data_IF_029663565991
#
_entry.id   IF_029663565991
#
_cell.length_a   1.000
_cell.length_b   1.000
_cell.length_c   1.000
_cell.angle_alpha   90.00
_cell.angle_beta   90.00
_cell.angle_gamma   90.00
#
_symmetry.space_group_name_H-M   'P 1'
#
loop_
_entity.id
_entity.type
_entity.pdbx_description
1 polymer ?
#
# COMPACT_ATOMS: atom_id res chain seq x y z
N UNK A 1 -13.28 10.05 2.56
CA UNK A 1 -11.72 9.20 2.85
C UNK A 1 -11.77 8.92 1.29
N UNK A 2 -10.90 8.71 0.93
CA UNK A 2 -10.26 8.94 -0.82
C UNK A 2 -9.03 7.81 -0.58
N UNK A 3 -9.38 6.66 -1.18
CA UNK A 3 -7.96 5.69 -0.69
C UNK A 3 -7.69 5.35 -2.72
N UNK A 4 -6.50 4.56 -2.68
CA UNK A 4 -6.47 3.82 -3.88
C UNK A 4 -5.78 2.64 -3.23
N UNK A 5 -6.10 1.61 -4.17
CA UNK A 5 -5.76 0.07 -3.95
C UNK A 5 -4.46 -0.22 -5.54
N UNK A 6 -3.21 -0.09 -4.73
CA UNK A 6 -2.17 -1.16 -5.56
C UNK A 6 -2.64 -2.78 -5.77
N UNK A 7 -1.76 -3.11 -6.85
CA UNK A 7 -2.32 -4.54 -7.12
C UNK A 7 -1.55 -5.16 -6.05
N UNK A 8 -1.88 -6.69 -5.97
CA UNK A 8 -1.60 -7.52 -4.96
C UNK A 8 0.40 -7.53 -5.70
N UNK A 9 1.10 -6.98 -4.62
CA UNK A 9 2.50 -7.33 -4.98
C UNK A 9 3.09 -8.60 -3.59
N UNK A 10 4.33 -8.87 -3.80
CA UNK A 10 4.93 -9.67 -2.83
C UNK A 10 5.37 -8.31 -1.65
N UNK A 11 6.08 -9.25 -0.81
CA UNK A 11 6.64 -8.58 0.57
C UNK A 11 7.88 -7.62 0.45
N UNK A 12 8.75 -7.76 -0.67
CA UNK A 12 9.44 -6.41 -1.26
C UNK A 12 8.92 -5.56 -1.84
N UNK A 13 8.01 -5.99 -2.56
CA UNK A 13 7.19 -4.75 -3.45
C UNK A 13 6.40 -3.55 -2.64
N UNK A 14 5.89 -4.55 -1.86
CA UNK A 14 4.43 -4.00 -0.34
C UNK A 14 5.13 -3.39 0.41
N UNK A 15 6.95 -3.20 0.48
CA UNK A 15 7.86 -2.05 1.29
C UNK A 15 8.17 -0.94 1.01
N UNK A 16 8.26 -1.35 -0.57
CA UNK A 16 8.75 0.25 -1.66
C UNK A 16 7.05 0.73 -1.51
N UNK A 17 6.55 0.22 -2.27
CA UNK A 17 4.99 0.93 -1.83
C UNK A 17 4.56 1.90 -1.02
N UNK A 18 5.02 1.26 0.36
CA UNK A 18 5.35 1.91 1.93
C UNK A 18 5.84 3.10 2.01
N UNK A 19 7.33 2.73 1.56
CA UNK A 19 8.03 3.81 1.46
C UNK A 19 8.10 4.85 0.34
N UNK A 20 7.93 4.73 -0.35
CA UNK A 20 7.20 5.33 -1.47
C UNK A 20 5.95 6.59 -0.97
N UNK A 21 4.92 5.57 -0.43
CA UNK A 21 3.21 6.56 0.16
C UNK A 21 4.03 7.07 1.43
N UNK A 22 4.89 6.72 2.38
CA UNK A 22 5.47 7.81 3.53
C UNK A 22 6.15 9.19 3.13
N UNK A 23 7.22 8.92 1.77
CA UNK A 23 8.12 10.38 0.88
C UNK A 23 7.27 10.84 0.33
N UNK A 24 5.79 11.10 0.28
CA UNK A 24 4.59 12.20 -0.63
C UNK A 24 3.92 12.23 1.19
N UNK A 25 4.13 12.16 2.48
CA UNK A 25 3.22 12.23 3.42
C UNK A 25 2.05 11.60 3.53
N UNK A 26 1.84 10.11 2.58
CA UNK A 26 0.74 9.64 2.55
C UNK A 26 0.53 8.67 3.75
N UNK A 27 -1.14 8.00 4.30
CA UNK A 27 -0.88 7.11 4.66
C UNK A 27 -1.17 5.68 3.82
N UNK A 28 -0.31 4.89 4.40
CA UNK A 28 -1.01 3.35 3.55
C UNK A 28 -1.25 2.07 5.06
N UNK A 29 -2.10 0.86 4.21
CA UNK A 29 -1.97 -0.06 5.08
C UNK A 29 -2.00 -1.02 4.48
N UNK A 30 -1.47 -2.59 4.79
CA UNK A 30 -1.72 -3.58 3.85
C UNK A 30 -3.23 -4.57 4.12
N UNK A 31 -3.44 -4.43 3.02
CA UNK A 31 -4.85 -5.52 3.57
C UNK A 31 -4.90 -6.91 2.21
N UNK A 32 -5.65 -8.33 3.28
CA UNK A 32 -5.63 -9.39 2.33
C UNK A 32 -4.58 -10.42 3.19
N UNK A 33 -4.28 -11.53 2.33
CA UNK A 33 -3.53 -12.65 2.60
C UNK A 33 -2.73 -12.66 1.59
N UNK A 34 -1.52 -13.36 1.73
CA UNK A 34 -0.94 -14.16 1.04
C UNK A 34 -1.36 -15.17 -0.31
N UNK A 35 -1.19 -15.11 -1.54
CA UNK A 35 -0.64 -13.84 -2.35
C UNK A 35 -1.48 -13.02 -2.68
N UNK A 36 -2.81 -12.52 -2.17
CA UNK A 36 -3.56 -11.81 -2.54
C UNK A 36 -3.33 -10.61 -1.95
N UNK A 37 -2.40 -10.52 -1.05
CA UNK A 37 -2.11 -9.04 -0.39
C UNK A 37 -1.70 -8.45 -0.78
N UNK A 38 -2.03 -6.64 -0.35
CA UNK A 38 -1.86 -5.43 -1.12
C UNK A 38 -1.77 -4.31 -0.32
N UNK A 39 -1.54 -3.31 -0.50
CA UNK A 39 -0.86 -2.08 -0.25
C UNK A 39 -2.14 -0.92 -0.92
N UNK A 40 -2.98 -0.45 0.23
CA UNK A 40 -3.54 0.46 -0.08
C UNK A 40 -3.28 1.79 0.50
N UNK A 41 -3.26 2.97 -0.25
CA UNK A 41 -2.82 4.38 0.37
C UNK A 41 -3.89 5.35 0.13
N UNK A 42 -4.10 6.18 1.17
CA UNK A 42 -5.39 7.37 1.43
C UNK A 42 -4.80 8.57 1.13
N UNK A 43 -5.60 9.57 0.67
CA UNK A 43 -5.13 10.73 0.51
C UNK A 43 -6.78 11.29 1.34
N UNK A 44 -6.97 11.89 2.20
CA UNK A 44 -7.31 13.11 3.12
C UNK A 44 -8.45 11.82 3.73
#
# INVERSE_FOLDING_TARGET
>A
ERYVDMPPATPVIRRIQHEMARAADLVSHSYGKEPRRYVRIFRD
#
